data_IF_894110798820
#
_entry.id   IF_894110798820
#
_cell.length_a   1.000
_cell.length_b   1.000
_cell.length_c   1.000
_cell.angle_alpha   90.00
_cell.angle_beta   90.00
_cell.angle_gamma   90.00
#
_symmetry.space_group_name_H-M   'P 1'
#
loop_
_entity.id
_entity.type
_entity.pdbx_description
1 polymer ?
#
# COMPACT_ATOMS: atom_id res chain seq x y z
N UNK A 1 2.01 -22.16 14.50
CA UNK A 1 1.42 -21.01 14.01
C UNK A 1 0.46 -21.38 12.42
N UNK A 2 -0.31 -21.09 12.45
CA UNK A 2 -1.38 -21.15 11.29
C UNK A 2 -0.33 -20.84 10.13
N UNK A 3 -0.33 -21.76 8.51
CA UNK A 3 0.02 -21.15 7.90
C UNK A 3 -0.55 -19.99 7.20
N UNK A 4 0.26 -19.24 6.83
CA UNK A 4 -0.02 -17.89 5.87
C UNK A 4 0.16 -18.03 4.30
N UNK A 5 -0.93 -17.69 3.67
CA UNK A 5 -0.70 -17.82 2.00
C UNK A 5 -1.35 -16.12 1.93
N UNK A 6 -0.30 -15.47 1.22
CA UNK A 6 -0.45 -14.17 0.30
C UNK A 6 -1.52 -14.95 -1.27
N UNK A 7 -2.22 -14.53 -1.33
CA UNK A 7 -2.74 -14.49 -2.67
C UNK A 7 -2.54 -13.15 -3.51
N UNK A 8 -1.74 -13.03 -4.25
CA UNK A 8 -1.21 -11.73 -4.73
C UNK A 8 -0.84 -11.57 -6.13
N UNK A 9 -0.40 -10.74 -6.64
CA UNK A 9 0.27 -10.09 -7.94
C UNK A 9 1.49 -9.14 -7.82
N UNK A 10 2.71 -9.64 -7.97
CA UNK A 10 3.81 -9.45 -7.72
C UNK A 10 4.84 -7.93 -7.57
N UNK A 11 3.77 -7.64 -8.79
CA UNK A 11 4.32 -6.00 -9.05
C UNK A 11 3.14 -5.03 -8.41
N UNK A 12 2.43 -5.59 -7.72
CA UNK A 12 1.01 -4.77 -6.91
C UNK A 12 1.60 -4.19 -5.63
N UNK A 13 1.59 -2.84 -5.73
CA UNK A 13 1.71 -2.19 -4.40
C UNK A 13 1.20 -2.79 -3.02
N UNK A 14 -0.41 -2.83 -3.57
CA UNK A 14 -0.89 -3.67 -1.94
C UNK A 14 -0.58 -4.90 -1.62
N UNK A 15 0.06 -5.63 -2.40
CA UNK A 15 0.61 -6.93 -1.97
C UNK A 15 2.27 -6.83 -1.31
N UNK A 16 2.77 -5.90 -2.11
CA UNK A 16 4.16 -5.31 -1.58
C UNK A 16 3.79 -5.22 -0.10
N UNK A 17 2.45 -4.17 0.53
CA UNK A 17 2.47 -3.66 2.32
C UNK A 17 2.46 -5.02 2.38
N UNK A 18 1.46 -6.36 2.58
CA UNK A 18 1.46 -6.93 3.09
C UNK A 18 2.89 -8.07 2.96
N UNK A 19 3.49 -7.81 1.98
CA UNK A 19 5.34 -8.44 2.19
C UNK A 19 6.39 -7.73 3.13
N UNK A 20 6.29 -6.63 3.04
CA UNK A 20 7.00 -5.60 3.65
C UNK A 20 6.77 -5.94 5.09
N UNK A 21 5.17 -5.80 5.59
CA UNK A 21 4.90 -6.38 6.92
C UNK A 21 5.26 -7.15 7.71
N UNK A 22 5.17 -8.31 6.66
CA UNK A 22 5.59 -9.63 7.13
C UNK A 22 7.29 -9.62 7.42
N UNK A 23 7.49 -9.28 6.93
CA UNK A 23 9.41 -9.02 6.19
C UNK A 23 9.88 -8.32 7.82
N UNK A 24 9.40 -7.10 8.39
CA UNK A 24 9.65 -6.53 9.54
C UNK A 24 9.12 -7.12 10.98
N UNK A 25 7.80 -8.35 10.41
CA UNK A 25 7.81 -8.78 11.97
C UNK A 25 7.93 -10.44 11.78
N UNK A 26 8.77 -10.58 10.65
CA UNK A 26 9.68 -12.03 10.75
C UNK A 26 8.76 -12.72 10.49
N UNK A 27 7.78 -12.82 9.74
CA UNK A 27 6.58 -14.07 9.21
C UNK A 27 6.67 -14.20 8.10
N UNK A 28 6.69 -15.36 8.02
CA UNK A 28 7.13 -16.88 6.92
C UNK A 28 5.72 -16.33 5.91
N UNK A 29 5.26 -16.21 4.58
CA UNK A 29 4.47 -15.94 3.62
C UNK A 29 4.99 -16.82 2.85
N UNK A 30 3.89 -18.30 2.31
CA UNK A 30 3.91 -18.70 1.14
C UNK A 30 2.93 -17.75 0.13
N UNK A 31 3.67 -17.76 -1.24
CA UNK A 31 2.82 -17.12 -2.07
C UNK A 31 2.12 -17.57 -3.05
N UNK A 32 0.97 -17.42 -3.61
CA UNK A 32 0.27 -17.85 -4.71
C UNK A 32 -0.27 -16.67 -5.73
N UNK A 33 0.25 -16.56 -6.81
CA UNK A 33 0.45 -15.46 -7.65
C UNK A 33 -0.34 -15.73 -8.65
N UNK A 34 -0.92 -14.43 -9.13
CA UNK A 34 -2.16 -14.29 -9.99
C UNK A 34 -2.01 -13.33 -10.66
N UNK A 35 -1.92 -13.81 -12.40
CA UNK A 35 -2.46 -12.81 -13.46
C UNK A 35 -3.43 -11.82 -13.82
N UNK A 36 -3.86 -10.87 -13.40
CA UNK A 36 -4.82 -9.88 -12.82
C UNK A 36 -4.77 -9.03 -14.13
N UNK A 37 -4.10 -9.30 -15.16
CA UNK A 37 -4.62 -8.61 -15.86
C UNK A 37 -4.85 -9.90 -17.36
N UNK A 38 -4.63 -10.88 -17.20
CA UNK A 38 -5.31 -12.33 -17.71
C UNK A 38 -6.67 -12.15 -17.09
N UNK A 39 -7.55 -11.85 -16.07
CA UNK A 39 -8.25 -12.21 -15.52
C UNK A 39 -8.43 -13.53 -14.52
N UNK A 40 -7.86 -13.84 -13.99
CA UNK A 40 -7.20 -14.50 -13.03
C UNK A 40 -7.98 -14.70 -11.63
N UNK A 41 -8.65 -12.85 -11.16
CA UNK A 41 -9.00 -13.09 -10.36
C UNK A 41 -10.47 -12.65 -10.30
N UNK A 42 -10.97 -13.20 -11.73
CA UNK A 42 -12.22 -13.06 -12.31
C UNK A 42 -12.71 -14.08 -12.39
N UNK A 43 -12.04 -15.46 -12.17
CA UNK A 43 -12.79 -16.83 -12.69
C UNK A 43 -13.70 -17.16 -11.56
N UNK A 44 -14.57 -17.93 -11.32
CA UNK A 44 -15.66 -18.32 -10.20
C UNK A 44 -14.98 -19.03 -9.58
N UNK A 45 -13.84 -20.20 -9.30
CA UNK A 45 -13.23 -20.61 -8.27
C UNK A 45 -12.87 -19.36 -7.41
N UNK A 46 -11.95 -18.34 -8.05
CA UNK A 46 -11.30 -17.14 -7.24
C UNK A 46 -12.56 -16.79 -6.40
N UNK A 47 -13.23 -16.16 -7.00
CA UNK A 47 -14.42 -15.19 -6.91
C UNK A 47 -15.91 -16.43 -5.54
N UNK A 48 -15.69 -17.42 -5.49
CA UNK A 48 -16.27 -18.14 -4.55
C UNK A 48 -15.34 -18.71 -3.82
N UNK A 49 -14.33 -18.34 -3.92
CA UNK A 49 -12.87 -19.32 -2.37
C UNK A 49 -12.38 -18.22 -1.99
N UNK A 50 -12.19 -17.60 -2.96
CA UNK A 50 -10.95 -16.32 -2.42
C UNK A 50 -11.23 -15.49 -2.16
N UNK A 51 -12.14 -14.19 -3.14
CA UNK A 51 -12.70 -12.99 -2.95
C UNK A 51 -13.36 -12.61 -3.74
N UNK A 52 -14.73 -13.03 -2.86
CA UNK A 52 -15.92 -12.47 -3.79
C UNK A 52 -16.08 -11.15 -4.55
N UNK A 53 -14.99 -10.03 -4.12
CA UNK A 53 -14.88 -9.07 -4.94
C UNK A 53 -13.76 -9.17 -6.46
N UNK A 54 -13.32 -10.54 -6.33
CA UNK A 54 -12.04 -10.53 -7.37
C UNK A 54 -10.60 -9.64 -7.34
N UNK A 55 -10.36 -9.41 -6.38
CA UNK A 55 -9.25 -7.98 -5.99
C UNK A 55 -8.09 -9.24 -5.54
N UNK A 56 -6.79 -8.71 -5.82
CA UNK A 56 -5.83 -9.16 -4.50
C UNK A 56 -5.48 -7.88 -4.02
N UNK A 57 -4.54 -8.08 -2.61
CA UNK A 57 -4.17 -8.72 -2.11
C UNK A 57 -5.25 -9.30 -0.92
N UNK A 58 -5.25 -10.52 -0.76
CA UNK A 58 -5.75 -11.56 0.04
C UNK A 58 -4.38 -12.16 1.14
N UNK A 59 -5.01 -12.13 2.45
CA UNK A 59 -4.55 -12.78 3.17
C UNK A 59 -4.90 -13.89 3.88
N UNK A 60 -4.64 -15.50 3.45
CA UNK A 60 -5.09 -16.69 4.11
C UNK A 60 -4.65 -17.06 5.18
N UNK A 61 -5.31 -16.94 6.18
CA UNK A 61 -4.79 -17.62 7.56
C UNK A 61 -5.40 -18.94 8.16
N UNK A 62 -4.45 -20.34 7.72
CA UNK A 62 -5.45 -21.66 7.77
C UNK A 62 -6.45 -21.26 7.12
N UNK A 63 -7.86 -21.53 6.86
CA UNK A 63 -9.06 -21.52 6.26
C UNK A 63 -9.66 -20.24 5.96
N UNK A 64 -9.18 -19.55 6.53
CA UNK A 64 -9.96 -18.20 6.30
C UNK A 64 -9.29 -17.09 5.48
N UNK A 65 -9.94 -16.35 4.98
CA UNK A 65 -9.17 -15.41 3.60
C UNK A 65 -9.44 -14.00 4.72
N UNK A 66 -8.48 -12.87 4.12
CA UNK A 66 -8.74 -11.80 5.08
C UNK A 66 -8.56 -10.53 3.56
N UNK A 67 -9.31 -10.10 2.85
CA UNK A 67 -8.96 -9.22 1.96
C UNK A 67 -8.90 -8.09 2.61
N UNK A 68 -8.26 -6.85 1.86
CA UNK A 68 -8.03 -5.51 1.69
C UNK A 68 -6.36 -5.42 3.04
N UNK A 69 -5.52 -4.59 2.06
CA UNK A 69 -4.12 -4.66 2.40
C UNK A 69 -3.70 -4.13 3.66
N UNK A 70 -4.77 -3.39 3.91
CA UNK A 70 -4.51 -2.35 5.31
C UNK A 70 -4.95 -3.30 6.50
N UNK A 71 -6.08 -3.96 6.18
CA UNK A 71 -6.37 -4.81 7.19
C UNK A 71 -5.39 -5.81 7.33
N UNK A 72 -4.78 -6.91 6.57
CA UNK A 72 -3.84 -8.05 6.41
C UNK A 72 -2.33 -7.37 7.22
N UNK A 73 -2.29 -6.01 6.77
CA UNK A 73 -1.30 -5.43 7.31
C UNK A 73 -1.14 -5.07 8.91
N UNK A 74 -2.38 -4.68 9.35
CA UNK A 74 -2.66 -4.41 11.06
C UNK A 74 -2.58 -5.96 11.91
N UNK A 75 -3.63 -6.87 10.94
CA UNK A 75 -3.23 -8.24 11.11
C UNK A 75 -2.03 -8.89 11.82
N UNK A 76 -1.19 -8.39 10.65
CA UNK A 76 0.18 -8.77 10.93
C UNK A 76 1.30 -8.59 12.04
N UNK A 77 0.74 -6.87 11.74
CA UNK A 77 1.60 -5.89 13.01
C UNK A 77 1.30 -6.18 14.33
N UNK A 78 -0.22 -6.74 14.52
CA UNK A 78 -0.96 -6.79 15.85
C UNK A 78 -0.36 -7.60 16.69
N UNK A 79 0.08 -7.20 17.94
CA UNK A 79 1.26 -7.59 18.87
C UNK A 79 2.71 -7.75 18.79
N UNK A 80 3.02 -6.50 17.87
CA UNK A 80 4.39 -6.10 17.77
C UNK A 80 4.71 -5.00 17.79
N UNK A 81 5.74 -4.08 17.80
CA UNK A 81 5.81 -2.85 18.19
C UNK A 81 5.55 -1.99 16.57
N UNK A 82 5.29 -2.18 15.90
CA UNK A 82 4.04 -1.46 14.86
C UNK A 82 3.22 -0.83 14.88
N UNK A 83 2.52 -1.45 16.09
CA UNK A 83 1.41 -0.70 16.66
C UNK A 83 1.75 -0.23 17.58
N UNK A 84 1.39 1.21 18.07
CA UNK A 84 1.73 1.45 19.25
C UNK A 84 0.63 1.42 20.62
N UNK A 85 1.45 1.33 21.54
CA UNK A 85 0.48 1.02 22.95
C UNK A 85 -0.39 1.96 23.15
N UNK A 86 -0.19 3.18 23.04
CA UNK A 86 -1.44 4.33 23.74
C UNK A 86 -2.59 4.75 22.37
N UNK A 87 -3.28 4.55 22.70
CA UNK A 87 -5.32 4.26 22.37
C UNK A 87 -5.13 5.80 21.20
N UNK A 88 -4.41 6.68 21.69
CA UNK A 88 -4.79 7.77 20.38
C UNK A 88 -4.14 7.46 19.25
N UNK A 89 -2.91 6.97 19.82
CA UNK A 89 -1.59 7.01 18.55
C UNK A 89 -1.99 5.54 17.43
N UNK A 90 -2.57 4.72 18.54
CA UNK A 90 -3.59 3.21 17.81
C UNK A 90 -4.61 4.01 16.63
N UNK A 91 -5.36 4.99 17.11
CA UNK A 91 -6.55 5.77 16.14
C UNK A 91 -6.04 6.64 15.71
N UNK A 92 -4.95 7.23 15.29
CA UNK A 92 -4.30 7.77 14.51
C UNK A 92 -3.68 7.16 13.44
N UNK A 93 -2.58 5.77 13.76
CA UNK A 93 -2.38 4.96 12.97
C UNK A 93 -3.74 4.32 11.84
N UNK A 94 -4.79 4.51 12.19
CA UNK A 94 -5.67 3.95 11.60
C UNK A 94 -6.28 4.61 10.94
N UNK A 95 -6.43 6.09 11.14
CA UNK A 95 -6.77 7.17 10.51
C UNK A 95 -5.79 7.30 9.17
N UNK A 96 -4.47 7.21 9.34
CA UNK A 96 -3.68 7.17 8.02
C UNK A 96 -3.72 6.05 7.34
N UNK A 97 -4.03 5.02 7.87
CA UNK A 97 -4.83 3.63 6.90
C UNK A 97 -5.88 4.13 5.85
N UNK A 98 -6.57 4.84 6.73
CA UNK A 98 -8.26 4.83 6.09
C UNK A 98 -8.22 5.84 5.23
N UNK A 99 -7.29 7.04 5.48
CA UNK A 99 -6.42 7.92 4.47
C UNK A 99 -6.15 7.33 3.63
N UNK A 100 -4.95 6.66 3.97
CA UNK A 100 -4.26 6.30 2.56
C UNK A 100 -5.44 5.89 1.42
N UNK A 101 -6.24 4.97 1.82
CA UNK A 101 -7.32 4.29 0.73
C UNK A 101 -8.59 5.26 0.00
N UNK A 102 -8.05 6.68 1.19
CA UNK A 102 -9.76 7.15 0.59
C UNK A 102 -8.77 8.41 -0.42
N UNK A 103 -7.77 9.01 -0.08
CA UNK A 103 -7.31 10.47 -0.78
C UNK A 103 -5.60 9.71 -1.18
N UNK A 104 -4.79 9.01 -0.79
CA UNK A 104 -3.58 8.76 -1.19
C UNK A 104 -3.82 7.50 -2.49
N UNK A 105 -3.85 6.61 -2.21
CA UNK A 105 -3.97 5.24 -3.38
C UNK A 105 -4.94 5.35 -4.05
N UNK A 106 -6.06 6.01 -4.43
CA UNK A 106 -6.91 6.15 -5.20
C UNK A 106 -6.07 7.22 -6.60
N UNK A 107 -5.95 8.16 -6.12
CA UNK A 107 -4.81 9.26 -7.23
C UNK A 107 -3.77 8.75 -7.22
N UNK A 108 -2.33 8.15 -5.93
CA UNK A 108 -1.14 8.02 -6.53
C UNK A 108 -1.13 6.44 -7.30
N UNK A 109 -1.78 5.43 -6.31
CA UNK A 109 -1.58 4.36 -7.33
C UNK A 109 -2.25 4.28 -8.54
N UNK A 110 -3.68 4.90 -8.88
CA UNK A 110 -3.88 4.91 -9.63
C UNK A 110 -3.34 5.24 -11.03
N UNK A 111 -2.46 6.51 -10.71
CA UNK A 111 -1.81 6.82 -11.90
C UNK A 111 -0.67 6.27 -11.92
N UNK A 112 0.23 5.85 -11.41
CA UNK A 112 0.78 4.80 -11.65
C UNK A 112 0.19 3.33 -12.49
N UNK A 113 -0.47 2.58 -11.95
CA UNK A 113 -1.28 1.72 -12.96
C UNK A 113 -1.90 2.24 -13.79
N UNK A 114 -2.14 3.51 -14.65
CA UNK A 114 -2.07 3.79 -15.42
C UNK A 114 -1.29 4.26 -16.43
N UNK A 115 -0.37 5.00 -16.01
CA UNK A 115 0.87 5.15 -16.77
C UNK A 115 1.72 4.40 -17.07
N UNK A 116 2.03 3.08 -16.29
CA UNK A 116 2.88 2.10 -16.21
C UNK A 116 2.39 0.53 -16.32
N UNK A 117 1.06 0.71 -16.60
CA UNK A 117 0.66 -0.84 -17.25
C UNK A 117 -0.34 -0.66 -18.84
N UNK A 118 -0.71 0.29 -18.62
CA UNK A 118 -1.64 1.02 -19.78
C UNK A 118 -1.28 1.46 -20.74
N UNK A 119 -0.16 2.94 -20.34
CA UNK A 119 0.56 3.51 -21.15
C UNK A 119 -0.54 4.76 -21.88
N UNK A 120 0.00 5.89 -21.22
CA UNK A 120 -1.10 6.97 -22.07
C UNK A 120 -1.63 7.02 -22.87
N UNK A 121 -0.68 6.58 -24.62
CA UNK A 121 -0.98 6.49 -25.49
C UNK A 121 -2.11 5.68 -25.71
N UNK A 122 -2.80 4.45 -24.59
CA UNK A 122 -4.03 3.74 -24.40
C UNK A 122 -4.98 4.39 -23.79
N UNK A 123 -4.73 5.45 -22.93
CA UNK A 123 -6.03 6.05 -22.02
C UNK A 123 -7.39 6.29 -22.89
N UNK A 124 -8.41 5.54 -22.36
CA UNK A 124 -10.13 5.56 -22.51
C UNK A 124 -10.62 7.22 -22.56
N UNK A 125 -11.33 7.52 -23.07
CA UNK A 125 -12.11 8.61 -22.65
C UNK A 125 -12.42 8.86 -21.12
N UNK A 126 -12.83 8.26 -20.15
CA UNK A 126 -12.54 8.33 -18.63
C UNK A 126 -11.34 8.81 -18.18
N UNK A 127 -10.42 7.87 -18.68
CA UNK A 127 -8.91 8.13 -17.92
C UNK A 127 -8.19 9.51 -18.38
N UNK A 128 -8.87 10.20 -20.03
CA UNK A 128 -8.04 11.33 -20.03
C UNK A 128 -9.03 12.32 -19.23
N UNK A 129 -10.60 12.09 -19.03
CA UNK A 129 -11.30 13.06 -18.39
C UNK A 129 -10.57 13.15 -17.05
N UNK A 130 -10.56 12.17 -16.11
CA UNK A 130 -10.27 12.23 -15.26
C UNK A 130 -8.70 12.34 -14.44
N UNK A 131 -7.76 12.43 -15.32
CA UNK A 131 -6.42 12.64 -15.30
C UNK A 131 -6.10 13.83 -14.42
N UNK A 132 -7.16 15.07 -14.97
CA UNK A 132 -6.33 16.17 -14.61
C UNK A 132 -7.15 16.44 -12.43
N UNK A 133 -7.49 15.71 -12.45
CA UNK A 133 -8.37 15.32 -10.77
C UNK A 133 -7.47 14.42 -9.92
N UNK A 134 -7.03 13.01 -10.86
CA UNK A 134 -6.36 12.37 -10.27
C UNK A 134 -5.02 13.08 -9.89
N UNK A 135 -4.09 13.69 -10.68
CA UNK A 135 -3.34 13.98 -10.53
C UNK A 135 -2.98 15.96 -9.39
N UNK A 136 -4.52 16.50 -9.56
CA UNK A 136 -4.22 17.05 -8.55
C UNK A 136 -4.57 16.80 -7.05
N UNK A 137 -5.45 16.13 -7.02
CA UNK A 137 -5.77 15.37 -5.72
C UNK A 137 -4.49 14.58 -5.49
N UNK A 138 -3.51 13.70 -6.13
CA UNK A 138 -2.48 13.30 -5.64
C UNK A 138 -1.07 14.54 -5.09
N UNK A 139 -0.99 15.14 -6.06
CA UNK A 139 -0.14 16.54 -5.73
C UNK A 139 -0.53 16.91 -4.01
N UNK A 140 -2.07 17.35 -3.81
CA UNK A 140 -2.71 17.48 -2.47
C UNK A 140 -2.07 16.39 -1.41
N UNK A 141 -2.18 14.90 -1.99
CA UNK A 141 -2.00 14.52 -1.01
C UNK A 141 -0.04 14.25 -0.60
N UNK A 142 0.60 14.07 -1.69
CA UNK A 142 1.93 14.38 -1.15
C UNK A 142 2.57 15.61 -0.54
N UNK A 143 1.78 16.46 -0.50
CA UNK A 143 2.16 18.23 -0.18
C UNK A 143 2.01 18.11 1.34
N UNK A 144 0.42 17.03 1.82
CA UNK A 144 0.25 16.65 2.99
C UNK A 144 0.74 16.20 4.13
N UNK A 145 1.42 14.51 2.91
CA UNK A 145 2.47 14.04 3.95
C UNK A 145 3.92 15.07 4.10
N UNK A 146 4.39 15.61 3.14
CA UNK A 146 5.70 16.61 2.98
C UNK A 146 5.40 17.44 4.64
N UNK A 147 4.21 18.60 4.35
CA UNK A 147 4.04 19.23 5.43
C UNK A 147 4.05 18.53 6.77
N UNK A 148 3.64 17.21 6.74
CA UNK A 148 3.35 16.44 7.88
C UNK A 148 4.76 15.77 8.72
N UNK A 149 5.80 15.64 7.79
CA UNK A 149 6.67 14.67 7.95
C UNK A 149 7.82 15.81 8.04
N UNK A 150 7.67 17.27 7.62
CA UNK A 150 8.57 18.22 7.75
C UNK A 150 9.11 18.56 9.19
N UNK A 151 8.15 18.09 10.23
CA UNK A 151 8.26 17.97 11.45
C UNK A 151 8.40 16.82 12.61
N UNK A 152 8.16 15.48 11.94
CA UNK A 152 8.66 14.23 12.52
C UNK A 152 9.25 13.43 11.25
N UNK A 153 9.85 12.33 12.00
CA UNK A 153 10.38 11.12 11.21
C UNK A 153 9.67 9.90 10.87
N UNK A 154 8.77 9.93 11.65
CA UNK A 154 7.54 9.26 11.12
C UNK A 154 5.67 9.58 11.37
N UNK A 155 5.32 9.06 10.40
CA UNK A 155 3.90 9.53 10.62
C UNK A 155 2.53 9.17 11.58
N UNK A 156 3.16 8.51 12.58
CA UNK A 156 2.55 8.17 14.42
C UNK A 156 3.46 8.56 14.81
N UNK A 157 3.17 9.21 15.91
CA UNK A 157 4.46 8.75 17.59
C UNK A 157 5.88 8.80 17.62
N UNK A 158 5.97 9.66 16.16
CA UNK A 158 7.82 9.77 16.06
C UNK A 158 8.26 8.54 15.82
N UNK A 159 7.83 7.27 15.30
CA UNK A 159 8.30 6.32 15.55
C UNK A 159 7.95 5.58 14.26
N UNK A 160 9.00 4.25 13.69
CA UNK A 160 8.60 3.71 12.59
C UNK A 160 7.18 2.52 13.12
N UNK A 161 6.18 2.47 12.09
CA UNK A 161 4.83 1.66 12.41
C UNK A 161 4.06 1.33 11.03
N UNK A 162 3.43 0.48 10.97
CA UNK A 162 3.02 -0.16 10.25
C UNK A 162 1.66 1.07 9.33
N UNK A 163 1.80 2.17 9.74
CA UNK A 163 0.74 3.52 8.54
C UNK A 163 2.55 3.55 7.72
N UNK A 164 3.53 3.75 8.24
CA UNK A 164 4.50 4.08 7.37
C UNK A 164 4.68 2.76 6.55
N UNK A 165 4.77 1.60 6.92
CA UNK A 165 5.10 0.61 5.80
C UNK A 165 3.68 0.46 4.97
N UNK A 166 2.56 0.80 4.93
CA UNK A 166 1.54 0.96 4.30
C UNK A 166 1.36 2.40 3.33
N UNK A 167 1.85 3.34 3.57
CA UNK A 167 1.88 4.46 2.60
C UNK A 167 2.86 4.83 2.15
N UNK A 168 4.62 4.30 2.53
CA UNK A 168 5.84 3.46 1.76
C UNK A 168 5.63 3.20 0.28
N UNK A 169 4.99 2.09 0.57
CA UNK A 169 4.38 1.57 -0.64
C UNK A 169 4.30 2.35 -2.04
N UNK A 170 3.36 3.14 -2.44
CA UNK A 170 2.93 3.89 -3.23
C UNK A 170 3.73 5.16 -3.72
N UNK A 171 3.68 5.38 -2.48
CA UNK A 171 4.76 6.90 -2.13
C UNK A 171 5.99 6.28 -2.97
N UNK A 172 6.79 5.43 -2.38
CA UNK A 172 8.42 5.42 -2.65
C UNK A 172 8.36 5.10 -4.64
N UNK A 173 6.58 4.79 -5.30
CA UNK A 173 6.82 4.49 -6.90
C UNK A 173 6.29 5.42 -7.65
N UNK A 174 5.96 6.25 -6.65
CA UNK A 174 5.04 7.50 -7.17
C UNK A 174 5.43 8.27 -8.41
N UNK A 175 6.38 8.70 -9.16
CA UNK A 175 7.38 9.08 -9.69
C UNK A 175 6.60 7.94 -11.33
N UNK A 176 6.72 6.85 -11.03
CA UNK A 176 5.97 5.91 -11.98
C UNK A 176 4.42 6.72 -12.57
N UNK A 177 3.57 7.23 -11.67
CA UNK A 177 2.53 8.06 -11.86
C UNK A 177 2.94 9.66 -12.12
N UNK A 178 4.08 10.03 -12.75
CA UNK A 178 4.11 10.85 -13.38
C UNK A 178 4.15 12.21 -11.86
N UNK A 179 4.57 11.85 -10.50
CA UNK A 179 4.70 12.72 -9.67
C UNK A 179 6.40 13.15 -9.49
N UNK A 180 6.54 13.92 -9.19
CA UNK A 180 8.22 14.35 -8.89
C UNK A 180 8.47 14.57 -7.27
N UNK A 181 9.02 13.25 -6.86
CA UNK A 181 9.38 12.95 -5.29
C UNK A 181 10.59 14.13 -4.89
N UNK A 182 11.27 14.72 -5.87
CA UNK A 182 12.14 16.30 -5.57
C UNK A 182 11.73 17.22 -5.06
N UNK A 183 9.98 17.69 -5.11
CA UNK A 183 9.49 18.74 -4.76
C UNK A 183 8.60 18.49 -3.56
N UNK A 184 9.25 17.40 -2.77
CA UNK A 184 8.79 17.23 -1.50
C UNK A 184 9.73 16.40 -0.48
N UNK A 185 10.69 17.75 -0.64
CA UNK A 185 11.91 16.78 0.49
C UNK A 185 11.75 16.34 1.83
N UNK A 186 10.61 16.46 2.77
CA UNK A 186 10.59 15.58 3.67
C UNK A 186 9.92 14.24 3.50
N UNK A 187 9.21 14.04 2.63
CA UNK A 187 8.80 13.04 2.19
C UNK A 187 9.84 11.88 1.42
N UNK A 188 11.19 12.44 0.68
CA UNK A 188 12.45 11.44 0.09
C UNK A 188 12.65 11.50 1.28
N UNK A 189 13.02 12.28 2.39
CA UNK A 189 13.91 11.90 3.81
C UNK A 189 13.11 10.63 4.09
N UNK A 190 12.06 10.65 4.59
CA UNK A 190 10.90 9.81 5.54
C UNK A 190 11.19 8.42 4.30
N UNK A 191 11.24 8.47 3.09
CA UNK A 191 11.52 7.47 2.21
C UNK A 191 12.78 6.58 2.90
N UNK A 192 13.69 6.94 2.60
CA UNK A 192 14.91 6.70 2.76
C UNK A 192 14.98 5.89 4.29
N UNK A 193 14.45 7.31 5.44
CA UNK A 193 14.43 5.94 7.05
C UNK A 193 13.79 4.95 6.45
N UNK A 194 12.66 4.81 5.82
CA UNK A 194 12.01 3.79 6.24
C UNK A 194 12.49 2.83 5.51
N UNK A 195 13.17 2.89 4.14
CA UNK A 195 13.72 2.06 3.51
C UNK A 195 15.29 1.48 4.50
N UNK A 196 15.81 2.31 4.59
CA UNK A 196 16.83 1.64 6.43
C UNK A 196 16.62 1.13 6.98
N UNK A 197 15.06 0.90 7.57
CA UNK A 197 14.99 -0.06 8.17
C UNK A 197 15.18 -1.55 8.37
N UNK A 198 15.67 -1.98 9.53
CA UNK A 198 15.76 -3.57 9.78
C UNK A 198 14.83 -4.30 9.27
N UNK A 199 14.93 -5.29 8.52
CA UNK A 199 13.56 -6.17 7.85
C UNK A 199 13.21 -5.64 6.34
N UNK A 200 13.50 -4.65 6.06
CA UNK A 200 13.32 -4.08 4.82
C UNK A 200 13.39 -4.68 3.99
N UNK A 201 12.63 -5.03 2.64
CA UNK A 201 12.45 -5.54 1.52
C UNK A 201 12.25 -5.09 0.16
N UNK A 202 12.68 -4.78 -0.47
CA UNK A 202 12.28 -4.39 -2.48
C UNK A 202 11.13 -4.68 -2.33
N UNK A 203 10.27 -3.79 -3.44
CA UNK A 203 9.09 -3.95 -4.15
C UNK A 203 8.70 -4.86 -4.83
#
# INVERSE_FOLDING_TARGET
MEALVLHEYARSGNCYKIRLTAAHVGAKLERCEYDIMAGETRTPKFLSRINGNGRIPVLQIGDRFLPESNAACWYLATGTDLIPQDRFDQADTLRWLFWEQYSHEPNVATLRFWFSWIGEENFNEFQRAALPLKRAAGLDALKLMDDHLAKRDYLVADRFGVADIVLYSYTSTCEEGGYRLADYPAVQAWLERVAAQPGHVPS
#
